data_IF_074371542340
#
_entry.id   IF_074371542340
#
_cell.length_a   1.000
_cell.length_b   1.000
_cell.length_c   1.000
_cell.angle_alpha   90.00
_cell.angle_beta   90.00
_cell.angle_gamma   90.00
#
_symmetry.space_group_name_H-M   'P 1'
#
loop_
_entity.id
_entity.type
_entity.pdbx_description
1 polymer ?
#
# COMPACT_ATOMS: atom_id res chain seq x y z
N UNK A 1 8.13 5.72 3.84
CA UNK A 1 7.83 4.43 2.94
C UNK A 1 6.22 3.51 3.50
N UNK A 2 5.35 2.65 2.63
CA UNK A 2 4.45 2.01 3.56
C UNK A 2 5.09 0.57 3.52
N UNK A 3 5.91 -0.08 4.64
CA UNK A 3 6.39 -1.16 4.59
C UNK A 3 5.69 -2.13 4.97
N UNK A 4 4.71 -2.05 5.61
CA UNK A 4 3.46 -3.04 6.30
C UNK A 4 2.45 -3.49 5.26
N UNK A 5 2.04 -2.91 4.08
CA UNK A 5 1.99 -2.94 2.64
C UNK A 5 2.58 -3.72 1.96
N UNK A 6 4.02 -3.23 2.06
CA UNK A 6 4.48 -4.36 0.93
C UNK A 6 4.98 -5.63 1.48
N UNK A 7 5.05 -5.74 3.03
CA UNK A 7 5.52 -6.87 3.48
C UNK A 7 4.32 -7.99 2.98
N UNK A 8 2.94 -7.14 3.08
CA UNK A 8 1.58 -7.86 3.50
C UNK A 8 1.10 -8.49 1.81
N UNK A 9 2.13 -7.84 0.52
CA UNK A 9 1.89 -8.02 -0.53
C UNK A 9 2.67 -9.02 -0.80
N UNK A 10 4.15 -9.05 -0.24
CA UNK A 10 5.08 -9.84 -0.79
C UNK A 10 4.42 -11.55 0.04
N UNK A 11 4.14 -11.42 1.29
CA UNK A 11 3.38 -12.38 2.31
C UNK A 11 2.16 -13.46 1.61
N UNK A 12 1.62 -12.43 0.95
CA UNK A 12 0.31 -13.37 0.16
C UNK A 12 0.24 -13.28 -0.87
N UNK A 13 1.68 -13.40 -1.47
CA UNK A 13 2.29 -13.36 -2.95
C UNK A 13 1.45 -12.34 -4.28
N UNK A 14 0.60 -11.59 -3.67
CA UNK A 14 -0.09 -10.81 -4.17
C UNK A 14 0.65 -10.06 -5.63
N UNK A 15 0.41 -10.12 -6.64
CA UNK A 15 1.02 -9.16 -7.67
C UNK A 15 0.19 -8.12 -7.78
N UNK A 16 1.22 -7.19 -7.86
CA UNK A 16 1.06 -5.42 -7.43
C UNK A 16 0.42 -4.91 -9.05
N UNK A 17 1.09 -5.52 -10.06
CA UNK A 17 -0.10 -4.76 -11.20
C UNK A 17 -1.50 -5.20 -11.04
N UNK A 18 -2.24 -6.21 -10.42
CA UNK A 18 -3.45 -6.43 -9.92
C UNK A 18 -4.44 -5.63 -9.15
N UNK A 19 -3.27 -5.18 -8.10
CA UNK A 19 -3.50 -4.15 -7.00
C UNK A 19 -3.47 -2.80 -8.14
N UNK A 20 -2.48 -2.26 -9.17
CA UNK A 20 -3.02 -1.19 -9.54
C UNK A 20 -3.94 -1.14 -10.83
N UNK A 21 -4.53 -2.14 -10.94
CA UNK A 21 -5.62 -2.19 -12.09
C UNK A 21 -7.19 -2.10 -11.09
N UNK A 22 -7.23 -2.52 -9.95
CA UNK A 22 -8.38 -2.51 -8.77
C UNK A 22 -8.62 -1.00 -8.81
N UNK A 23 -7.13 -0.58 -8.23
CA UNK A 23 -7.53 0.80 -7.82
C UNK A 23 -7.52 2.07 -8.81
N UNK A 24 -7.69 1.59 -10.61
CA UNK A 24 -7.48 2.19 -11.73
C UNK A 24 -6.34 2.95 -11.96
N UNK A 25 -4.84 2.63 -11.30
CA UNK A 25 -3.70 3.35 -11.68
C UNK A 25 -2.82 2.68 -12.31
N UNK A 26 -1.35 2.94 -12.94
CA UNK A 26 -0.13 2.22 -13.49
C UNK A 26 0.48 2.05 -12.76
N UNK A 27 0.98 0.22 -12.70
CA UNK A 27 2.43 -0.23 -11.92
C UNK A 27 3.28 0.63 -11.26
N UNK A 28 3.36 1.58 -12.26
CA UNK A 28 4.76 2.46 -11.65
C UNK A 28 4.03 3.64 -10.66
N UNK A 29 2.65 4.39 -11.00
CA UNK A 29 2.03 4.99 -9.82
C UNK A 29 2.11 4.09 -8.61
N UNK A 30 1.66 3.16 -8.72
CA UNK A 30 1.24 1.76 -7.43
C UNK A 30 2.87 2.15 -6.79
N UNK A 31 3.96 1.68 -7.26
CA UNK A 31 5.55 1.59 -6.71
C UNK A 31 5.37 3.10 -6.57
N UNK A 32 5.22 4.43 -6.96
CA UNK A 32 5.41 5.55 -6.35
C UNK A 32 4.88 5.55 -4.83
N UNK A 33 3.56 5.19 -5.13
CA UNK A 33 2.43 5.38 -3.82
C UNK A 33 3.20 4.77 -2.35
N UNK A 34 3.74 3.45 -2.63
CA UNK A 34 4.14 2.22 -1.54
C UNK A 34 5.04 2.74 -1.61
N UNK A 35 6.94 3.45 -2.31
CA UNK A 35 7.65 4.12 -1.75
C UNK A 35 7.22 5.10 -0.90
N UNK A 36 6.23 5.89 -1.13
CA UNK A 36 5.90 6.74 -0.10
C UNK A 36 5.99 8.41 -0.83
N UNK A 37 6.21 8.28 -2.37
CA UNK A 37 6.46 9.53 -2.29
C UNK A 37 5.39 10.38 -2.96
N UNK A 38 4.22 9.61 -3.06
CA UNK A 38 2.92 9.91 -3.54
C UNK A 38 1.80 9.18 -2.48
N UNK A 39 1.38 9.98 -1.48
CA UNK A 39 0.22 9.44 -0.62
C UNK A 39 -0.78 8.95 -1.36
N UNK A 40 -1.65 7.38 -0.78
CA UNK A 40 -2.78 7.10 -1.27
C UNK A 40 -3.88 7.83 -1.01
N UNK A 41 -4.92 8.11 -1.60
CA UNK A 41 -6.42 8.59 -1.52
C UNK A 41 -7.11 7.74 -0.61
N UNK A 42 -7.83 8.46 0.16
CA UNK A 42 -9.01 7.01 0.92
C UNK A 42 -9.43 6.12 0.41
N UNK A 43 -9.87 6.70 -0.78
CA UNK A 43 -10.94 5.78 -2.01
C UNK A 43 -10.04 4.70 -2.03
N UNK A 44 -8.52 5.03 -2.53
CA UNK A 44 -7.83 3.85 -3.02
C UNK A 44 -7.27 2.74 -2.00
N UNK A 45 -7.21 3.38 -0.55
CA UNK A 45 -6.29 2.90 0.20
C UNK A 45 -7.36 1.67 0.96
N UNK A 46 -8.98 2.22 1.20
CA UNK A 46 -10.04 1.38 1.12
C UNK A 46 -9.92 0.46 0.42
N UNK A 47 -9.82 0.12 -0.90
CA UNK A 47 -10.45 -0.51 -2.26
C UNK A 47 -9.05 -1.60 -1.93
N UNK A 48 -7.75 -1.13 -2.00
CA UNK A 48 -6.76 -1.87 -1.38
C UNK A 48 -7.06 -3.19 -0.21
N UNK A 49 -7.09 -2.50 0.87
CA UNK A 49 -7.51 -2.67 2.03
C UNK A 49 -9.37 -3.63 1.75
N UNK A 50 -9.81 -4.01 1.39
CA UNK A 50 -11.13 -4.66 1.23
C UNK A 50 -11.36 -5.58 0.24
N UNK A 51 -10.12 -5.21 -0.68
CA UNK A 51 -9.97 -6.16 -2.24
C UNK A 51 -9.18 -7.47 -1.75
N UNK A 52 -8.22 -7.01 -0.95
CA UNK A 52 -7.01 -7.88 -0.72
C UNK A 52 -6.05 -7.71 0.68
N UNK A 53 -6.64 -7.09 1.48
CA UNK A 53 -6.19 -6.91 3.11
C UNK A 53 -7.36 -7.46 4.02
N UNK A 54 -8.30 -7.81 3.65
CA UNK A 54 -9.60 -7.54 4.65
C UNK A 54 -9.46 -8.25 6.22
N UNK A 55 -8.37 -8.92 6.41
CA UNK A 55 -7.91 -9.35 7.18
C UNK A 55 -6.71 -8.32 8.34
N UNK A 56 -6.58 -8.04 7.66
CA UNK A 56 -5.10 -6.98 8.52
C UNK A 56 -5.81 -5.43 9.02
N UNK A 57 -5.08 -5.24 10.11
CA UNK A 57 -5.98 -3.77 10.23
C UNK A 57 -5.07 -2.28 9.16
N UNK A 58 -6.32 -1.41 8.98
CA UNK A 58 -6.24 -0.33 7.86
C UNK A 58 -5.39 0.34 8.51
N UNK A 59 -5.04 0.87 9.38
CA UNK A 59 -4.29 1.86 9.99
C UNK A 59 -2.86 0.91 9.92
N UNK A 60 -2.63 0.02 11.05
CA UNK A 60 -1.36 -0.96 10.30
C UNK A 60 -0.59 -1.17 8.76
N UNK A 61 -1.68 -0.95 8.27
CA UNK A 61 -1.57 -1.49 7.14
C UNK A 61 -0.99 -0.13 5.93
N UNK A 62 -1.82 0.83 6.34
CA UNK A 62 -0.86 2.02 5.64
C UNK A 62 -0.33 2.64 6.61
N UNK A 63 0.34 2.45 7.52
CA UNK A 63 1.48 3.27 8.79
C UNK A 63 2.26 3.59 7.63
N UNK A 64 2.89 4.66 7.93
CA UNK A 64 4.22 4.92 7.09
C UNK A 64 5.21 4.66 8.31
N UNK A 65 6.37 4.14 7.46
CA UNK A 65 7.51 4.22 8.37
C UNK A 65 8.34 5.72 8.45
N UNK A 66 8.23 6.79 9.14
CA UNK A 66 9.30 7.50 9.75
C UNK A 66 10.08 7.14 9.82
N UNK A 67 11.06 7.38 8.87
CA UNK A 67 11.99 7.25 9.33
C UNK A 67 12.41 8.81 9.84
N UNK A 68 11.85 9.06 11.24
CA UNK A 68 12.45 9.82 11.69
C UNK A 68 13.87 10.12 12.03
N UNK A 69 14.36 11.29 11.54
CA UNK A 69 15.51 11.37 12.00
C UNK A 69 15.86 11.59 13.43
N UNK A 70 16.71 10.44 13.92
CA UNK A 70 17.27 10.28 15.39
C UNK A 70 18.22 11.16 14.92
N UNK A 71 18.10 12.20 15.53
CA UNK A 71 18.82 13.58 16.61
C UNK A 71 19.81 13.93 15.74
#
# INVERSE_FOLDING_TARGET
MYNNLEAEIARKKIKKPDIAEKIGRTYNTLNLKISGKYPFTYDEALIIHESFFPECDFKELFKKSDLKNVS
#
